data_IF_609889149338
#
_entry.id   IF_609889149338
#
_cell.length_a   1.000
_cell.length_b   1.000
_cell.length_c   1.000
_cell.angle_alpha   90.00
_cell.angle_beta   90.00
_cell.angle_gamma   90.00
#
_symmetry.space_group_name_H-M   'P 1'
#
loop_
_entity.id
_entity.type
_entity.pdbx_description
1 polymer ?
#
# COMPACT_ATOMS: atom_id res chain seq x y z
N UNK A 1 80.74 -53.28 0.99
CA UNK A 1 81.56 -53.54 -0.30
C UNK A 1 80.14 -53.75 -1.48
N UNK A 2 79.36 -52.53 -2.08
CA UNK A 2 80.07 -51.76 -3.17
C UNK A 2 79.89 -52.29 -4.30
N UNK A 3 79.09 -51.08 -5.09
CA UNK A 3 78.62 -51.34 -6.50
C UNK A 3 78.13 -52.06 -7.42
N UNK A 4 76.50 -51.53 -7.58
CA UNK A 4 76.36 -50.34 -8.88
C UNK A 4 76.48 -51.34 -10.24
N UNK A 5 74.89 -51.02 -10.39
CA UNK A 5 74.88 -50.53 -12.11
C UNK A 5 73.35 -51.07 -12.57
N UNK A 6 72.64 -49.77 -12.85
CA UNK A 6 71.68 -49.83 -13.99
C UNK A 6 70.47 -50.72 -14.42
N UNK A 7 69.18 -49.75 -13.79
CA UNK A 7 68.63 -49.99 -14.60
C UNK A 7 66.85 -48.62 -14.72
N UNK A 8 67.30 -47.60 -15.62
CA UNK A 8 66.30 -46.83 -16.36
C UNK A 8 65.39 -46.22 -15.82
N UNK A 9 65.08 -44.69 -15.91
CA UNK A 9 63.80 -43.51 -15.58
C UNK A 9 62.41 -44.13 -15.48
N UNK A 10 61.76 -43.81 -14.56
CA UNK A 10 60.56 -44.05 -14.23
C UNK A 10 59.80 -42.91 -14.89
N UNK A 11 58.70 -42.87 -15.84
CA UNK A 11 58.32 -41.65 -16.03
C UNK A 11 57.26 -40.92 -15.38
N UNK A 12 57.12 -39.85 -15.23
CA UNK A 12 56.71 -39.07 -13.87
C UNK A 12 55.28 -38.95 -13.96
N UNK A 13 54.50 -39.32 -13.69
CA UNK A 13 53.30 -39.43 -13.80
C UNK A 13 52.53 -37.66 -14.00
N UNK A 14 52.33 -37.24 -14.93
CA UNK A 14 51.66 -36.61 -15.61
C UNK A 14 50.08 -36.18 -15.24
N UNK A 15 49.66 -35.99 -13.40
CA UNK A 15 48.40 -35.82 -12.95
C UNK A 15 48.05 -34.69 -13.96
N UNK A 16 47.27 -35.53 -15.39
CA UNK A 16 45.92 -35.08 -15.53
C UNK A 16 44.54 -34.38 -14.53
N UNK A 17 45.25 -32.97 -14.31
CA UNK A 17 43.61 -32.39 -13.64
C UNK A 17 42.76 -32.73 -14.54
N UNK A 18 41.84 -33.48 -13.67
CA UNK A 18 39.96 -33.69 -13.92
C UNK A 18 39.47 -32.32 -14.36
N UNK A 19 39.27 -31.91 -15.83
CA UNK A 19 38.23 -30.98 -16.24
C UNK A 19 37.08 -30.52 -14.93
N UNK A 20 36.80 -29.61 -15.06
CA UNK A 20 35.58 -28.85 -14.47
C UNK A 20 34.17 -29.77 -15.12
N UNK A 21 33.71 -30.54 -14.31
CA UNK A 21 32.47 -30.82 -14.40
C UNK A 21 31.42 -29.90 -13.47
N UNK A 22 31.00 -28.68 -14.49
CA UNK A 22 29.55 -27.87 -14.60
C UNK A 22 28.61 -29.00 -13.79
N UNK A 23 28.33 -28.72 -12.41
CA UNK A 23 27.60 -29.00 -11.79
C UNK A 23 26.47 -28.40 -12.52
N UNK A 24 25.84 -29.18 -13.23
CA UNK A 24 24.70 -28.97 -14.08
C UNK A 24 23.27 -28.63 -12.74
N UNK A 25 22.96 -27.37 -13.71
CA UNK A 25 21.76 -26.44 -12.79
C UNK A 25 20.72 -27.23 -13.61
N UNK A 26 20.50 -27.95 -13.14
CA UNK A 26 19.01 -28.58 -13.14
C UNK A 26 17.98 -27.89 -12.74
N UNK A 27 17.41 -26.60 -14.07
CA UNK A 27 16.64 -25.82 -13.96
C UNK A 27 15.49 -27.01 -13.59
N UNK A 28 14.11 -27.06 -12.57
CA UNK A 28 13.34 -27.57 -12.34
C UNK A 28 12.41 -27.21 -12.70
N UNK A 29 12.11 -27.63 -14.19
CA UNK A 29 10.88 -27.21 -15.00
C UNK A 29 9.61 -27.44 -14.19
N UNK A 30 9.29 -26.60 -12.62
CA UNK A 30 7.99 -26.67 -12.56
C UNK A 30 6.95 -26.98 -13.33
N UNK A 31 6.51 -28.38 -13.89
CA UNK A 31 5.88 -28.13 -14.82
C UNK A 31 4.13 -27.92 -13.90
N UNK A 32 3.78 -26.66 -14.11
CA UNK A 32 2.34 -26.91 -13.29
C UNK A 32 1.65 -27.57 -14.02
N UNK A 33 1.53 -28.79 -13.44
CA UNK A 33 0.20 -29.74 -13.54
C UNK A 33 -1.02 -28.68 -13.72
N UNK A 34 -2.19 -28.74 -14.28
CA UNK A 34 -3.12 -28.45 -14.07
C UNK A 34 -3.98 -29.01 -13.08
N UNK A 35 -4.38 -27.78 -11.95
CA UNK A 35 -4.89 -28.24 -11.19
C UNK A 35 -6.65 -27.95 -11.12
N UNK A 36 -7.32 -28.68 -11.25
CA UNK A 36 -9.16 -28.45 -11.91
C UNK A 36 -9.48 -27.93 -10.64
N UNK A 37 -9.35 -28.63 -9.06
CA UNK A 37 -9.96 -28.41 -8.05
C UNK A 37 -9.54 -26.41 -7.55
N UNK A 38 -8.60 -26.36 -7.76
CA UNK A 38 -8.20 -24.77 -7.77
C UNK A 38 -8.58 -24.07 -8.56
N UNK A 39 -8.66 -24.45 -10.10
CA UNK A 39 -9.44 -23.97 -10.82
C UNK A 39 -10.73 -23.68 -10.78
N UNK A 40 -11.74 -24.65 -10.43
CA UNK A 40 -12.91 -24.50 -9.93
C UNK A 40 -13.54 -23.98 -8.52
N UNK A 41 -12.52 -23.89 -7.13
CA UNK A 41 -12.35 -23.05 -6.84
C UNK A 41 -12.54 -21.26 -6.71
N UNK A 42 -11.73 -21.08 -7.45
CA UNK A 42 -11.62 -19.45 -8.03
C UNK A 42 -12.21 -19.48 -8.61
N UNK A 43 -13.29 -20.32 -9.74
CA UNK A 43 -13.82 -19.22 -10.64
C UNK A 43 -15.83 -19.49 -9.39
N UNK A 44 -16.02 -20.27 -8.85
CA UNK A 44 -16.37 -20.39 -7.40
C UNK A 44 -16.38 -19.18 -6.53
N UNK A 45 -15.06 -18.50 -6.02
CA UNK A 45 -14.92 -17.54 -5.06
C UNK A 45 -14.75 -16.51 -6.30
N UNK A 46 -14.63 -16.13 -7.67
CA UNK A 46 -15.38 -15.25 -8.18
C UNK A 46 -16.20 -14.80 -8.84
N UNK A 47 -17.18 -15.94 -8.59
CA UNK A 47 -18.82 -15.87 -8.58
C UNK A 47 -19.20 -14.97 -7.31
N UNK A 48 -19.08 -15.84 -6.30
CA UNK A 48 -18.87 -14.74 -4.49
C UNK A 48 -18.65 -13.50 -4.54
N UNK A 49 -17.48 -12.83 -5.35
CA UNK A 49 -16.98 -11.54 -5.28
C UNK A 49 -17.84 -10.69 -6.50
N UNK A 50 -18.19 -11.37 -7.81
CA UNK A 50 -18.80 -10.82 -8.38
C UNK A 50 -20.04 -10.03 -8.38
N UNK A 51 -21.23 -11.14 -7.50
CA UNK A 51 -22.66 -10.77 -7.31
C UNK A 51 -22.83 -9.46 -6.36
N UNK A 52 -22.06 -9.06 -5.35
CA UNK A 52 -22.00 -7.69 -4.58
C UNK A 52 -21.80 -6.65 -5.65
N UNK A 53 -21.09 -6.98 -6.71
CA UNK A 53 -20.57 -5.46 -7.37
C UNK A 53 -21.61 -5.71 -8.59
N UNK A 54 -22.11 -6.48 -9.25
CA UNK A 54 -23.10 -6.72 -9.38
C UNK A 54 -24.66 -5.65 -9.51
N UNK A 55 -24.96 -6.12 -8.46
CA UNK A 55 -25.89 -5.81 -7.30
C UNK A 55 -25.77 -4.46 -7.19
N UNK A 56 -24.49 -4.01 -7.03
CA UNK A 56 -24.15 -2.59 -6.63
C UNK A 56 -24.47 -1.42 -8.07
N UNK A 57 -24.02 -2.11 -9.04
CA UNK A 57 -24.23 -1.28 -10.32
C UNK A 57 -25.19 -1.64 -10.90
N UNK A 58 -26.14 -2.70 -10.57
CA UNK A 58 -27.18 -2.73 -10.94
C UNK A 58 -28.15 -1.82 -10.59
N UNK A 59 -28.03 -1.78 -9.23
CA UNK A 59 -29.32 -1.31 -8.34
C UNK A 59 -28.86 0.89 -8.47
N UNK A 60 -27.55 0.75 -8.63
CA UNK A 60 -27.12 2.48 -9.26
C UNK A 60 -27.91 3.22 -10.71
N UNK A 61 -28.51 2.00 -11.65
CA UNK A 61 -28.70 1.87 -12.75
C UNK A 61 -30.30 2.10 -12.23
N UNK A 62 -30.90 1.58 -11.39
CA UNK A 62 -32.52 2.31 -11.73
C UNK A 62 -32.94 3.31 -10.08
N UNK A 63 -33.97 3.65 -11.24
CA UNK A 63 -34.58 4.90 -10.20
C UNK A 63 -34.88 4.44 -8.61
N UNK A 64 -35.02 5.47 -7.76
CA UNK A 64 -35.58 5.29 -6.21
C UNK A 64 -36.61 4.76 -6.10
N UNK A 65 -37.86 4.56 -6.34
CA UNK A 65 -38.82 3.88 -6.52
C UNK A 65 -38.64 2.34 -6.79
N UNK A 66 -38.40 2.32 -7.88
CA UNK A 66 -37.82 0.64 -7.94
C UNK A 66 -36.73 0.01 -7.30
N UNK A 67 -35.80 1.11 -6.61
CA UNK A 67 -35.00 0.31 -5.48
C UNK A 67 -35.14 0.14 -4.32
N UNK A 68 -36.39 0.18 -3.82
CA UNK A 68 -37.02 -0.26 -2.36
C UNK A 68 -37.50 -1.81 -2.32
N UNK A 69 -38.02 -1.56 -3.78
CA UNK A 69 -39.22 -3.16 -3.84
C UNK A 69 -38.64 -4.07 -4.98
N UNK A 70 -37.63 -4.17 -5.60
CA UNK A 70 -37.02 -4.91 -6.45
C UNK A 70 -35.87 -5.34 -6.11
N UNK A 71 -35.76 -7.49 -6.02
CA UNK A 71 -34.63 -8.32 -5.99
C UNK A 71 -33.20 -7.58 -6.45
N UNK A 72 -32.45 -7.05 -5.73
CA UNK A 72 -31.24 -6.87 -6.03
C UNK A 72 -30.38 -7.50 -7.01
N UNK A 73 -30.55 -8.79 -7.06
CA UNK A 73 -30.12 -9.47 -7.99
C UNK A 73 -31.02 -9.76 -9.56
N UNK A 74 -32.29 -9.38 -9.45
CA UNK A 74 -32.30 -8.66 -11.01
C UNK A 74 -32.09 -7.85 -11.84
N UNK A 75 -31.54 -7.93 -13.07
CA UNK A 75 -31.92 -6.78 -13.52
C UNK A 75 -32.77 -5.31 -13.85
N UNK A 76 -32.01 -4.04 -13.88
CA UNK A 76 -33.06 -3.28 -14.37
C UNK A 76 -33.73 -3.35 -15.29
N UNK A 77 -35.40 -3.47 -14.42
CA UNK A 77 -36.11 -3.09 -15.65
C UNK A 77 -36.00 -1.80 -17.09
N UNK A 78 -35.56 -0.68 -16.41
CA UNK A 78 -35.41 0.58 -17.02
C UNK A 78 -34.68 0.93 -16.41
N UNK A 79 -33.15 0.55 -17.48
CA UNK A 79 -31.90 1.29 -16.82
C UNK A 79 -31.92 2.99 -17.03
N UNK A 80 -31.35 3.54 -16.12
CA UNK A 80 -30.89 4.79 -16.31
C UNK A 80 -29.80 5.41 -15.79
N UNK A 81 -29.03 6.56 -16.23
CA UNK A 81 -27.88 7.33 -15.85
C UNK A 81 -28.08 8.59 -14.88
N UNK A 82 -29.25 8.65 -14.21
CA UNK A 82 -29.96 10.04 -13.65
C UNK A 82 -28.97 9.91 -12.32
N UNK A 83 -28.90 8.78 -12.21
CA UNK A 83 -28.19 9.06 -10.66
C UNK A 83 -26.47 8.99 -10.88
N UNK A 84 -25.99 8.43 -11.69
CA UNK A 84 -24.62 9.29 -12.09
C UNK A 84 -24.19 10.77 -12.31
N UNK A 85 -25.60 11.19 -12.78
CA UNK A 85 -25.73 12.69 -13.52
C UNK A 85 -25.72 13.67 -12.47
N UNK A 86 -26.85 13.07 -11.17
CA UNK A 86 -26.83 13.58 -10.34
C UNK A 86 -25.53 13.42 -8.82
N UNK A 87 -24.95 12.90 -9.34
CA UNK A 87 -23.55 12.65 -8.16
C UNK A 87 -22.78 13.47 -8.99
N UNK A 88 -22.46 13.40 -10.06
CA UNK A 88 -21.69 14.34 -10.96
C UNK A 88 -21.83 15.69 -10.76
N UNK A 89 -23.02 16.27 -10.68
CA UNK A 89 -23.08 17.47 -10.40
C UNK A 89 -23.43 18.44 -8.56
N UNK A 90 -23.66 17.11 -8.12
CA UNK A 90 -23.60 17.90 -6.81
C UNK A 90 -22.17 17.35 -6.16
N UNK A 91 -21.07 17.84 -6.92
CA UNK A 91 -19.65 18.27 -6.23
C UNK A 91 -19.12 17.13 -6.54
N UNK A 92 -19.01 16.01 -6.72
CA UNK A 92 -18.11 14.79 -6.83
C UNK A 92 -16.92 14.74 -7.38
N UNK A 93 -16.90 16.28 -8.48
CA UNK A 93 -15.16 16.07 -8.85
C UNK A 93 -14.23 17.02 -7.80
N UNK A 94 -14.67 17.79 -7.07
CA UNK A 94 -14.71 18.79 -5.90
C UNK A 94 -13.99 17.59 -5.00
N UNK A 95 -14.79 16.86 -4.59
CA UNK A 95 -14.90 15.81 -3.29
C UNK A 95 -13.92 14.81 -3.47
N UNK A 96 -13.61 14.26 -5.35
CA UNK A 96 -12.54 13.53 -5.65
C UNK A 96 -11.02 13.99 -5.61
N UNK A 97 -11.16 15.29 -5.46
CA UNK A 97 -10.02 16.12 -6.00
C UNK A 97 -9.50 16.63 -4.28
N UNK A 98 -10.09 16.87 -3.49
CA UNK A 98 -9.87 16.90 -2.33
C UNK A 98 -9.48 15.47 -1.46
N UNK A 99 -9.89 14.44 -2.22
CA UNK A 99 -9.55 13.54 -1.19
C UNK A 99 -7.80 12.89 -1.85
N UNK A 100 -7.90 13.31 -3.17
CA UNK A 100 -6.47 13.00 -4.12
C UNK A 100 -5.79 13.83 -3.44
N UNK A 101 -5.48 15.02 -2.82
CA UNK A 101 -5.05 15.93 -2.34
C UNK A 101 -4.17 15.52 -1.20
N UNK A 102 -5.42 15.13 -0.12
CA UNK A 102 -5.53 14.38 1.10
C UNK A 102 -4.50 13.24 1.11
N UNK A 103 -4.72 12.47 0.37
CA UNK A 103 -3.56 11.22 0.09
C UNK A 103 -2.69 11.58 -0.44
N UNK A 104 -2.50 12.19 -1.58
CA UNK A 104 -1.49 12.76 -1.60
C UNK A 104 0.31 13.58 -0.17
N UNK A 105 -1.01 14.90 0.28
CA UNK A 105 -0.17 15.37 1.18
C UNK A 105 -0.21 13.98 2.16
N UNK A 106 -0.96 13.22 2.79
CA UNK A 106 -0.35 11.97 3.76
C UNK A 106 0.47 10.86 3.15
N UNK A 107 0.87 10.88 2.03
CA UNK A 107 1.96 9.86 1.69
C UNK A 107 3.16 11.22 1.66
N UNK A 108 3.05 12.43 1.28
CA UNK A 108 4.87 12.79 1.65
C UNK A 108 4.92 12.98 3.13
N UNK A 109 3.52 13.48 3.68
CA UNK A 109 4.05 13.43 5.18
C UNK A 109 4.69 12.75 5.83
N UNK A 110 4.24 11.32 5.61
CA UNK A 110 4.46 10.07 6.16
C UNK A 110 5.96 9.45 5.83
N UNK A 111 5.97 9.82 4.40
CA UNK A 111 7.45 9.37 3.65
C UNK A 111 8.57 10.24 4.43
N UNK A 112 8.78 11.46 4.50
CA UNK A 112 9.37 12.67 4.76
C UNK A 112 9.82 12.29 6.34
N UNK A 113 8.75 12.27 6.40
CA UNK A 113 9.12 11.79 8.71
C UNK A 113 9.66 9.96 8.97
N UNK A 114 8.90 9.26 8.07
CA UNK A 114 9.05 7.75 8.58
C UNK A 114 10.26 7.61 8.20
N UNK A 115 10.59 7.90 6.72
CA UNK A 115 11.95 7.26 6.20
C UNK A 115 13.50 7.05 7.07
N UNK A 116 13.78 8.91 7.36
CA UNK A 116 14.69 9.11 8.06
C UNK A 116 14.40 8.40 9.47
N UNK A 117 13.29 8.08 10.15
CA UNK A 117 13.16 8.34 11.30
C UNK A 117 13.04 6.55 11.61
N UNK A 118 12.83 5.28 10.30
CA UNK A 118 13.11 4.10 10.49
C UNK A 118 14.86 4.34 10.24
N UNK A 119 15.38 4.87 9.78
CA UNK A 119 16.91 4.78 9.21
C UNK A 119 17.12 5.20 10.34
N UNK A 120 17.15 6.02 11.09
CA UNK A 120 18.18 6.05 12.84
C UNK A 120 17.86 5.05 13.82
N UNK A 121 16.16 4.27 13.64
CA UNK A 121 16.00 3.55 14.51
C UNK A 121 16.98 2.53 14.24
N UNK A 122 17.14 1.78 12.61
CA UNK A 122 17.96 0.76 12.59
C UNK A 122 19.52 0.98 12.72
N UNK A 123 19.90 2.14 12.38
CA UNK A 123 21.35 2.52 11.80
C UNK A 123 21.90 3.05 13.48
N UNK A 124 21.09 3.71 14.66
CA UNK A 124 21.87 4.30 15.44
C UNK A 124 21.98 3.75 16.58
N UNK A 125 21.39 2.41 16.29
CA UNK A 125 21.43 1.78 17.80
C UNK A 125 21.79 2.33 19.24
N UNK A 126 21.12 3.74 19.28
CA UNK A 126 21.20 4.06 20.91
C UNK A 126 19.92 3.89 21.86
N UNK A 127 20.08 4.33 23.06
CA UNK A 127 18.89 4.22 23.47
C UNK A 127 17.58 5.21 23.49
N UNK A 128 18.27 5.96 22.75
CA UNK A 128 17.11 7.06 22.27
C UNK A 128 16.41 6.00 21.25
N UNK A 129 17.06 6.07 19.91
CA UNK A 129 16.89 5.90 18.81
C UNK A 129 15.69 4.45 19.03
N UNK A 130 16.12 3.47 19.75
CA UNK A 130 15.12 2.39 20.57
C UNK A 130 14.19 3.02 21.06
N UNK A 131 14.15 3.45 21.88
CA UNK A 131 12.93 4.47 22.70
C UNK A 131 11.50 5.12 21.96
N UNK A 132 12.52 5.99 21.07
CA UNK A 132 11.40 6.60 19.34
C UNK A 132 11.05 5.32 19.02
N UNK A 133 11.09 4.33 18.45
CA UNK A 133 10.99 3.28 17.98
C UNK A 133 9.65 2.54 18.79
N UNK A 134 9.83 2.75 19.76
CA UNK A 134 9.01 1.56 20.84
C UNK A 134 7.97 2.13 21.16
N UNK A 135 7.69 3.95 21.32
CA UNK A 135 6.82 4.77 21.49
C UNK A 135 5.90 4.90 20.24
N UNK A 136 6.44 4.65 18.99
CA UNK A 136 5.53 4.60 17.87
C UNK A 136 4.53 3.15 17.65
N UNK A 137 5.59 1.97 18.62
CA UNK A 137 4.77 0.99 18.21
C UNK A 137 3.69 1.34 19.33
N UNK A 138 3.57 1.62 20.28
CA UNK A 138 2.61 2.16 21.45
C UNK A 138 1.41 2.88 21.01
N UNK A 139 1.76 4.16 19.74
CA UNK A 139 0.64 4.22 18.97
C UNK A 139 0.20 3.66 17.80
N UNK A 140 0.90 2.55 17.82
CA UNK A 140 -0.38 1.14 16.68
C UNK A 140 -1.40 0.93 17.84
N UNK A 141 -1.75 0.71 19.43
CA UNK A 141 -2.39 0.48 20.11
C UNK A 141 -3.41 1.33 20.28
N UNK A 142 -3.23 2.95 19.97
CA UNK A 142 -4.13 4.02 20.62
C UNK A 142 -5.42 4.49 19.41
N UNK A 143 -6.72 3.42 19.82
CA UNK A 143 -7.60 3.87 18.59
C UNK A 143 -8.33 5.35 18.40
N UNK A 144 -8.19 6.04 17.20
CA UNK A 144 -8.33 7.30 16.62
C UNK A 144 -9.88 7.72 17.94
N UNK A 145 -10.41 6.79 17.72
CA UNK A 145 -12.25 7.22 18.14
C UNK A 145 -11.88 7.22 19.60
N UNK A 146 -10.58 7.38 21.04
CA UNK A 146 -10.25 7.34 21.71
C UNK A 146 -9.69 8.80 22.06
N UNK A 147 -9.34 9.14 20.88
CA UNK A 147 -8.49 10.35 21.37
C UNK A 147 -9.05 11.67 20.30
N UNK A 148 -10.22 11.09 20.03
CA UNK A 148 -10.63 12.51 18.99
C UNK A 148 -11.26 13.85 19.21
N UNK A 149 -11.77 13.88 20.61
CA UNK A 149 -12.03 14.66 21.22
C UNK A 149 -11.23 15.74 21.95
N UNK A 150 -9.91 15.37 22.38
CA UNK A 150 -8.99 16.36 22.78
C UNK A 150 -8.28 16.64 21.08
N UNK A 151 -7.99 15.65 20.02
CA UNK A 151 -7.71 16.33 18.88
C UNK A 151 -8.41 17.09 18.25
N UNK A 152 -10.03 17.12 18.38
CA UNK A 152 -10.71 18.51 17.83
C UNK A 152 -10.27 19.97 18.59
N UNK A 153 -10.09 19.83 19.93
CA UNK A 153 -10.18 20.87 20.81
C UNK A 153 -8.86 21.18 20.26
N UNK A 154 -7.92 20.22 19.89
CA UNK A 154 -6.45 20.96 19.21
C UNK A 154 -6.35 21.15 18.12
N UNK A 155 -7.50 21.45 17.13
CA UNK A 155 -7.30 21.67 15.98
C UNK A 155 -7.99 23.04 15.31
N UNK A 156 -9.06 22.67 16.68
CA UNK A 156 -9.70 24.22 17.04
C UNK A 156 -9.19 25.51 17.06
N UNK A 157 -7.95 24.85 18.40
CA UNK A 157 -6.95 25.76 18.96
C UNK A 157 -6.08 26.55 17.93
N UNK A 158 -5.89 25.72 16.60
CA UNK A 158 -4.69 25.52 15.69
C UNK A 158 -5.21 26.19 14.98
N UNK A 159 -6.73 26.84 14.99
CA UNK A 159 -7.25 27.30 13.65
C UNK A 159 -7.26 26.73 12.71
N UNK A 160 -7.55 25.22 12.26
CA UNK A 160 -7.25 24.48 11.80
C UNK A 160 -8.61 23.56 11.33
N UNK A 161 -9.83 24.21 11.93
CA UNK A 161 -10.86 23.50 11.77
C UNK A 161 -11.61 23.83 10.47
N UNK A 162 -12.57 22.91 10.05
CA UNK A 162 -12.92 23.08 8.36
C UNK A 162 -12.14 23.14 7.48
N UNK A 163 -10.53 22.45 7.34
CA UNK A 163 -9.62 22.43 6.33
C UNK A 163 -9.43 21.43 5.88
N UNK A 164 -8.69 21.20 5.03
CA UNK A 164 -7.75 20.12 4.26
C UNK A 164 -7.41 19.52 5.32
N UNK A 165 -6.04 20.77 6.41
CA UNK A 165 -5.77 20.45 6.76
C UNK A 165 -5.64 20.05 8.07
N UNK A 166 -7.15 19.88 8.76
CA UNK A 166 -7.48 19.32 9.63
C UNK A 166 -7.74 17.69 9.12
N UNK A 167 -7.75 17.31 8.14
CA UNK A 167 -7.68 16.15 8.04
C UNK A 167 -6.43 15.30 7.46
N UNK A 168 -5.72 16.10 6.81
CA UNK A 168 -4.26 15.60 6.78
C UNK A 168 -3.43 15.15 7.85
N UNK A 169 -3.57 15.91 8.75
CA UNK A 169 -2.71 15.70 9.97
C UNK A 169 -2.58 15.08 10.76
N UNK A 170 -3.86 14.71 11.39
CA UNK A 170 -4.34 13.51 12.11
C UNK A 170 -4.09 12.12 11.18
N UNK A 171 -4.38 12.20 10.04
CA UNK A 171 -4.84 10.90 9.06
C UNK A 171 -3.17 10.43 9.10
N UNK A 172 -2.20 11.65 8.66
CA UNK A 172 -1.00 11.29 8.38
C UNK A 172 0.74 10.80 10.10
N UNK A 173 -0.48 11.47 11.03
CA UNK A 173 -0.10 11.03 12.38
C UNK A 173 -0.52 9.65 13.13
N UNK A 174 -1.42 9.23 12.48
CA UNK A 174 -1.77 8.01 12.32
C UNK A 174 -1.61 6.67 11.77
N UNK A 175 -0.93 6.81 10.63
CA UNK A 175 -0.29 6.17 9.78
C UNK A 175 0.94 6.16 9.66
N UNK A 176 2.00 7.00 10.97
CA UNK A 176 3.21 6.53 11.08
C UNK A 176 3.81 4.96 11.61
N UNK A 177 2.91 5.37 12.78
CA UNK A 177 3.25 4.44 13.76
C UNK A 177 3.94 2.45 12.64
N UNK A 178 2.55 2.45 11.72
CA UNK A 178 2.76 0.91 11.35
C UNK A 178 3.66 1.50 9.77
N UNK A 179 3.75 2.94 9.09
CA UNK A 179 4.77 2.96 8.31
C UNK A 179 6.12 2.83 9.42
N UNK A 180 6.35 3.48 10.07
CA UNK A 180 7.67 2.85 10.80
C UNK A 180 7.97 1.88 11.05
N UNK A 181 6.92 0.62 11.14
CA UNK A 181 7.07 -0.85 11.60
C UNK A 181 7.45 -1.26 10.13
N UNK A 182 6.75 -0.86 9.04
CA UNK A 182 7.31 -1.10 8.15
C UNK A 182 8.32 -1.29 7.59
N UNK A 183 8.97 0.44 7.40
CA UNK A 183 10.21 0.32 6.99
C UNK A 183 11.17 0.43 7.97
N UNK A 184 10.75 0.33 9.17
CA UNK A 184 12.24 -0.31 10.06
C UNK A 184 12.38 -1.85 9.57
N UNK A 185 11.16 -2.82 9.48
CA UNK A 185 11.29 -4.24 8.92
C UNK A 185 12.52 -4.19 7.75
N UNK A 186 11.96 -3.29 6.66
CA UNK A 186 12.60 -3.40 5.66
C UNK A 186 13.99 -3.12 5.47
N UNK A 187 14.22 -2.00 5.92
CA UNK A 187 15.62 -1.11 6.39
C UNK A 187 16.58 -2.39 6.88
N UNK A 188 15.99 -3.30 7.90
CA UNK A 188 16.87 -4.48 8.79
C UNK A 188 17.14 -5.17 7.92
N UNK A 189 16.75 -5.76 6.03
CA UNK A 189 17.24 -6.58 5.82
C UNK A 189 18.65 -6.14 4.87
N UNK A 190 19.12 -4.83 5.06
CA UNK A 190 20.27 -3.86 4.28
C UNK A 190 21.67 -4.77 5.19
N UNK A 191 22.78 -5.37 4.73
CA UNK A 191 23.65 -6.34 5.59
C UNK A 191 24.52 -4.48 6.00
N UNK A 192 24.92 -4.77 7.16
CA UNK A 192 26.15 -3.87 7.72
C UNK A 192 26.88 -3.96 6.71
N UNK A 193 27.55 -4.69 6.24
CA UNK A 193 28.93 -4.96 5.23
C UNK A 193 28.77 -3.88 4.02
N UNK A 194 27.66 -3.62 3.59
CA UNK A 194 27.00 -2.24 2.70
C UNK A 194 26.91 -1.04 2.98
N UNK A 195 27.10 -0.71 4.74
CA UNK A 195 26.94 0.67 4.95
C UNK A 195 28.50 0.50 5.25
N UNK A 196 29.41 -0.59 5.82
CA UNK A 196 30.45 -0.42 5.80
C UNK A 196 31.60 -0.41 4.74
N UNK A 197 31.34 -0.96 3.66
CA UNK A 197 31.80 -0.26 2.16
C UNK A 197 31.48 1.06 1.92
N UNK A 198 30.13 1.80 1.82
CA UNK A 198 30.15 3.05 1.95
C UNK A 198 30.79 4.00 2.73
N UNK A 199 30.95 3.76 3.82
CA UNK A 199 31.60 4.80 4.95
C UNK A 199 33.30 4.42 4.73
N UNK A 200 33.78 3.38 4.11
CA UNK A 200 35.18 2.97 3.60
C UNK A 200 34.62 4.30 2.16
N UNK A 201 34.02 4.28 1.53
CA UNK A 201 33.95 5.59 0.37
C UNK A 201 33.75 6.93 0.63
N UNK A 202 33.81 7.17 2.24
CA UNK A 202 33.61 8.68 3.26
C UNK A 202 32.27 8.85 2.53
N UNK A 203 31.39 8.02 2.17
CA UNK A 203 29.68 8.32 2.21
C UNK A 203 29.34 9.05 3.41
N UNK A 204 28.74 9.96 3.51
CA UNK A 204 27.73 10.67 4.26
C UNK A 204 26.62 9.98 5.11
N UNK A 205 26.37 10.31 6.44
CA UNK A 205 24.87 9.56 6.73
C UNK A 205 23.38 9.84 5.54
N UNK A 206 23.51 11.70 5.49
CA UNK A 206 22.79 11.76 4.19
C UNK A 206 22.82 10.64 3.07
N UNK A 207 24.12 10.93 2.17
CA UNK A 207 24.50 9.83 0.90
C UNK A 207 24.09 8.42 1.46
N UNK A 208 24.29 7.79 2.49
CA UNK A 208 23.59 6.46 2.74
C UNK A 208 22.56 6.24 2.35
N UNK A 209 21.48 7.39 2.88
CA UNK A 209 20.13 7.21 3.00
C UNK A 209 19.47 7.50 1.56
N UNK A 210 20.22 8.48 0.90
CA UNK A 210 19.85 8.65 -0.30
C UNK A 210 19.86 7.32 -1.26
N UNK A 211 21.47 7.17 -1.57
CA UNK A 211 21.90 6.18 -2.01
C UNK A 211 21.89 4.53 -2.43
N UNK A 212 21.90 3.93 -0.92
CA UNK A 212 21.91 2.92 -0.27
C UNK A 212 20.30 2.58 -0.10
N UNK A 213 20.05 3.32 1.06
CA UNK A 213 18.42 3.09 2.14
C UNK A 213 17.21 2.90 0.73
N UNK A 214 17.05 4.09 0.33
CA UNK A 214 15.67 4.08 -0.11
C UNK A 214 15.89 3.50 -1.60
N UNK A 215 17.01 3.47 -2.31
CA UNK A 215 16.80 2.56 -3.53
C UNK A 215 16.44 0.70 -2.96
N UNK A 216 17.00 0.77 -1.94
CA UNK A 216 17.30 -0.64 -1.57
C UNK A 216 16.10 -1.33 -0.59
N UNK A 217 15.28 -0.20 -0.15
CA UNK A 217 13.83 -0.30 0.52
C UNK A 217 12.87 0.27 -0.06
N UNK A 218 13.06 0.08 -1.91
CA UNK A 218 11.66 0.38 -2.59
C UNK A 218 10.39 -0.22 -2.05
N UNK A 219 10.22 -1.78 -2.18
CA UNK A 219 9.30 -2.50 -1.65
C UNK A 219 8.79 -1.75 -0.52
N UNK A 220 9.55 -1.47 0.74
CA UNK A 220 8.97 -0.93 1.96
C UNK A 220 8.35 -0.01 1.58
N UNK A 221 8.88 1.20 0.81
CA UNK A 221 8.51 2.74 0.53
C UNK A 221 6.98 2.67 -0.62
N UNK A 222 6.76 1.39 -1.08
CA UNK A 222 6.19 1.31 -1.74
C UNK A 222 4.58 0.88 -1.33
N UNK A 223 4.68 0.01 -0.43
CA UNK A 223 4.27 -0.47 0.79
C UNK A 223 3.56 0.87 1.65
N UNK A 224 4.43 1.84 2.30
CA UNK A 224 4.08 2.71 2.59
C UNK A 224 2.91 3.53 1.78
N UNK A 225 3.24 3.78 0.68
CA UNK A 225 2.90 4.26 -0.09
C UNK A 225 1.30 4.02 -0.23
N UNK A 226 0.94 3.02 -0.30
CA UNK A 226 -0.11 1.91 -0.62
C UNK A 226 -1.16 2.23 0.56
N UNK A 227 -0.34 1.67 1.76
CA UNK A 227 -1.33 1.68 3.29
C UNK A 227 -1.18 3.20 3.76
N UNK A 228 -0.62 4.68 3.42
CA UNK A 228 -0.96 5.69 3.70
C UNK A 228 -2.01 6.54 2.96
N UNK A 229 -2.00 6.47 1.64
CA UNK A 229 -2.89 6.51 0.74
C UNK A 229 -4.09 5.96 1.03
N UNK A 230 -4.27 4.75 1.51
CA UNK A 230 -5.22 3.54 1.41
C UNK A 230 -6.35 4.54 2.93
N UNK A 231 -5.32 4.70 3.42
CA UNK A 231 -5.86 5.39 5.16
C UNK A 231 -6.83 6.77 4.71
N UNK A 232 -5.74 7.42 3.78
CA UNK A 232 -6.46 8.82 3.51
C UNK A 232 -7.60 8.57 2.82
N UNK A 233 -7.67 8.03 1.51
CA UNK A 233 -9.02 7.24 0.55
C UNK A 233 -10.56 7.01 1.63
N UNK A 234 -10.12 5.87 2.24
CA UNK A 234 -10.90 5.70 3.23
C UNK A 234 -11.19 6.28 4.51
N UNK A 235 -10.71 7.06 4.60
CA UNK A 235 -10.57 8.37 5.78
C UNK A 235 -12.34 8.74 5.94
N UNK A 236 -12.67 8.60 7.17
CA UNK A 236 -14.30 8.97 7.20
C UNK A 236 -14.29 9.84 8.90
N UNK A 237 -13.93 9.27 9.56
CA UNK A 237 -13.77 9.73 10.73
C UNK A 237 -13.30 11.13 10.91
N UNK A 238 -12.18 11.35 10.63
CA UNK A 238 -11.66 12.69 10.88
C UNK A 238 -12.34 13.87 9.76
N UNK A 239 -12.52 13.41 8.69
CA UNK A 239 -13.33 14.38 7.85
C UNK A 239 -14.77 15.06 8.89
N UNK A 240 -16.00 13.88 9.06
CA UNK A 240 -16.75 13.93 9.42
C UNK A 240 -17.22 14.72 10.92
N UNK A 241 -15.84 14.73 11.23
CA UNK A 241 -15.57 15.40 12.90
C UNK A 241 -15.33 17.32 13.12
N UNK A 242 -13.79 17.40 11.67
CA UNK A 242 -13.29 17.91 12.01
C UNK A 242 -13.42 19.09 10.78
N UNK A 243 -14.70 19.06 9.71
CA UNK A 243 -15.26 19.47 8.79
C UNK A 243 -16.53 19.88 9.01
N UNK A 244 -17.05 21.00 8.12
CA UNK A 244 -18.34 21.22 8.43
C UNK A 244 -18.79 21.78 6.60
N UNK A 245 -18.01 22.64 6.07
CA UNK A 245 -18.46 23.03 4.69
C UNK A 245 -18.11 22.17 3.59
N UNK A 246 -18.91 22.55 2.60
CA UNK A 246 -18.63 22.08 1.26
C UNK A 246 -16.91 22.11 0.50
N UNK A 247 -16.63 23.08 1.19
CA UNK A 247 -15.03 23.52 1.00
C UNK A 247 -14.24 22.51 1.49
N UNK A 248 -13.71 21.79 2.70
CA UNK A 248 -12.69 20.52 2.61
C UNK A 248 -13.71 19.23 2.67
N UNK A 249 -14.65 19.31 2.11
CA UNK A 249 -15.37 17.87 2.06
C UNK A 249 -14.78 16.97 0.86
N UNK A 250 -14.98 15.61 1.67
CA UNK A 250 -14.02 14.58 1.15
C UNK A 250 -14.98 13.01 0.21
N UNK A 251 -14.56 12.50 -0.76
CA UNK A 251 -15.63 11.62 -1.37
C UNK A 251 -16.31 10.67 -0.26
N UNK A 252 -15.75 10.42 1.10
CA UNK A 252 -16.16 9.80 1.61
C UNK A 252 -17.66 10.38 2.50
N UNK A 253 -17.28 11.34 2.81
CA UNK A 253 -18.17 12.02 3.45
C UNK A 253 -19.36 12.48 2.44
N UNK A 254 -19.05 12.69 1.03
CA UNK A 254 -19.62 13.50 0.01
C UNK A 254 -20.94 11.90 -0.59
N UNK A 255 -20.47 10.55 -0.31
CA UNK A 255 -21.36 9.59 -0.07
C UNK A 255 -22.14 9.43 0.68
N UNK A 256 -22.56 10.12 1.95
CA UNK A 256 -23.37 10.31 3.30
C UNK A 256 -24.13 11.70 2.23
N UNK A 257 -24.17 12.50 1.44
CA UNK A 257 -25.12 13.36 1.15
C UNK A 257 -26.43 12.97 0.58
N UNK A 258 -26.14 11.36 0.43
CA UNK A 258 -27.74 10.57 -0.24
C UNK A 258 -28.49 10.02 1.00
N UNK A 259 -27.53 10.35 2.08
CA UNK A 259 -27.93 9.75 3.64
C UNK A 259 -29.12 10.55 4.32
N UNK A 260 -29.95 10.74 4.89
CA UNK A 260 -30.94 12.14 5.15
C UNK A 260 -31.63 11.45 6.74
N UNK A 261 -32.34 12.15 7.40
CA UNK A 261 -33.48 11.81 8.19
C UNK A 261 -34.77 11.33 7.80
N UNK A 262 -35.15 11.72 6.38
CA UNK A 262 -36.04 11.75 5.89
C UNK A 262 -36.21 10.34 5.39
N UNK A 263 -35.05 9.75 4.64
CA UNK A 263 -34.59 8.61 4.33
C UNK A 263 -33.37 8.38 3.53
N UNK A 264 -33.22 7.53 2.54
CA UNK A 264 -32.02 7.19 1.73
C UNK A 264 -32.13 7.20 0.67
N UNK A 265 -31.51 7.97 -0.57
CA UNK A 265 -31.35 7.47 -2.39
C UNK A 265 -30.27 6.46 -2.17
N UNK A 266 -30.50 5.23 -2.29
CA UNK A 266 -30.00 3.93 -2.27
C UNK A 266 -28.90 3.87 -3.39
N UNK A 267 -29.85 4.32 -4.97
CA UNK A 267 -29.56 4.12 -6.19
C UNK A 267 -28.23 5.60 -6.19
N UNK A 268 -28.26 6.66 -5.60
CA UNK A 268 -27.89 8.12 -6.15
C UNK A 268 -26.35 7.55 -5.16
N UNK A 269 -26.18 7.02 -4.21
CA UNK A 269 -25.10 6.72 -2.96
C UNK A 269 -24.70 5.15 -3.79
N UNK A 270 -25.25 4.44 -4.22
CA UNK A 270 -24.28 2.88 -4.82
C UNK A 270 -23.59 4.05 -6.17
N UNK A 271 -24.19 4.24 -7.03
CA UNK A 271 -23.71 5.04 -8.19
C UNK A 271 -22.36 5.99 -7.77
N UNK A 272 -22.52 6.68 -6.35
CA UNK A 272 -21.39 7.65 -5.44
C UNK A 272 -20.38 6.26 -5.56
N UNK A 273 -20.49 5.42 -5.19
CA UNK A 273 -19.52 4.50 -4.70
C UNK A 273 -18.91 3.40 -5.87
N UNK A 274 -19.77 3.47 -7.01
CA UNK A 274 -19.24 3.02 -8.14
C UNK A 274 -18.30 3.69 -9.10
N UNK A 275 -18.77 5.39 -8.89
CA UNK A 275 -17.78 6.41 -9.30
C UNK A 275 -16.24 6.36 -8.61
N UNK A 276 -16.66 6.52 -7.26
CA UNK A 276 -15.38 6.21 -6.38
C UNK A 276 -14.23 5.17 -6.29
N UNK A 277 -15.15 4.06 -6.86
CA UNK A 277 -13.98 2.79 -7.38
C UNK A 277 -13.41 2.82 -8.73
N UNK A 278 -13.68 3.66 -9.41
CA UNK A 278 -13.14 4.30 -11.00
C UNK A 278 -11.71 4.68 -10.60
N UNK A 279 -11.35 6.11 -9.93
CA UNK A 279 -9.83 6.05 -9.88
C UNK A 279 -8.59 4.84 -9.45
N UNK A 280 -9.17 4.36 -8.24
CA UNK A 280 -8.72 3.32 -7.75
C UNK A 280 -8.21 2.06 -8.88
N UNK A 281 -9.22 1.95 -9.79
CA UNK A 281 -8.92 0.91 -10.38
C UNK A 281 -8.46 1.29 -11.55
N UNK A 282 -7.93 2.56 -12.28
CA UNK A 282 -7.32 3.34 -13.13
C UNK A 282 -5.98 3.04 -12.57
N UNK A 283 -5.74 3.59 -11.13
CA UNK A 283 -4.40 3.51 -10.80
C UNK A 283 -3.81 1.65 -10.57
N UNK A 284 -4.80 1.09 -10.42
CA UNK A 284 -4.67 -0.76 -10.80
C UNK A 284 -3.93 -1.15 -11.77
N UNK A 285 -5.13 -0.31 -13.21
CA UNK A 285 -4.72 -0.62 -14.29
C UNK A 285 -3.18 -0.09 -15.01
N UNK A 286 -3.02 0.55 -14.33
CA UNK A 286 -1.38 1.70 -14.71
C UNK A 286 -0.23 0.48 -14.04
N UNK A 287 -0.61 0.43 -12.62
CA UNK A 287 0.23 0.04 -11.82
C UNK A 287 1.03 -1.44 -11.68
N UNK A 288 -0.43 -2.32 -12.58
CA UNK A 288 -0.17 -3.79 -12.48
C UNK A 288 1.34 -4.89 -12.92
N UNK A 289 1.62 -3.83 -14.58
CA UNK A 289 3.01 -4.05 -14.91
C UNK A 289 4.10 -3.94 -14.33
N UNK A 290 3.82 -2.74 -13.38
CA UNK A 290 5.00 -2.68 -12.57
C UNK A 290 4.82 -4.00 -10.98
N UNK A 291 4.05 -3.59 -10.78
CA UNK A 291 3.49 -4.73 -9.67
C UNK A 291 3.86 -6.24 -9.96
N UNK A 292 3.48 -6.50 -11.34
CA UNK A 292 4.30 -7.73 -12.18
C UNK A 292 5.79 -8.10 -12.24
N UNK A 293 6.33 -6.69 -12.68
CA UNK A 293 7.59 -6.99 -12.90
C UNK A 293 8.53 -7.07 -11.18
N UNK A 294 7.84 -6.22 -10.30
CA UNK A 294 8.24 -6.60 -9.17
C UNK A 294 8.66 -7.64 -8.32
N UNK A 295 7.65 -8.77 -8.49
CA UNK A 295 7.42 -9.98 -8.23
C UNK A 295 8.43 -10.75 -8.65
N UNK A 296 8.91 -10.32 -10.18
CA UNK A 296 9.63 -10.99 -10.96
C UNK A 296 10.75 -11.15 -10.22
N UNK A 297 11.36 -9.72 -9.90
CA UNK A 297 12.82 -9.40 -9.34
C UNK A 297 13.01 -10.07 -7.78
N UNK A 298 12.11 -10.52 -7.09
CA UNK A 298 12.19 -10.76 -5.41
C UNK A 298 12.18 -12.29 -5.55
N UNK A 299 11.54 -13.03 -6.70
CA UNK A 299 11.47 -14.26 -6.48
C UNK A 299 12.23 -14.71 -7.72
N UNK A 300 13.20 -14.24 -8.02
CA UNK A 300 14.42 -14.76 -8.88
C UNK A 300 15.84 -15.35 -7.99
N UNK A 301 15.66 -15.47 -7.05
CA UNK A 301 17.04 -16.01 -6.36
C UNK A 301 16.40 -17.22 -5.42
#
# INVERSE_FOLDING_TARGET
>A
MSHDTLRRPRPVKTSTRPSATDPGRRRRHWTRRPNPLAGVGSVLWLVVVIIPIYAMISVSLTRQDQALGNNALKPPSHPTLDNYNTVLHNGFGHFLLNTLLVAAAVVVIVLALCVPLSYVAVRARTFWSGATFRLFLLGVAIPAQAVVVPLYLMIAKLNLYDSLLAIILPTAAFAMPVSTLILTGTMRDISEEMYEAMSLDGASTTRMLFQLVIPMTKGGISTVVIYSALQAWNGFLFPLIFTQSDGPRVLTLGLFNYVSQFGVNIPALLASVVLSGIPIFAVYLVARRALVGGLMGVGGK
#
